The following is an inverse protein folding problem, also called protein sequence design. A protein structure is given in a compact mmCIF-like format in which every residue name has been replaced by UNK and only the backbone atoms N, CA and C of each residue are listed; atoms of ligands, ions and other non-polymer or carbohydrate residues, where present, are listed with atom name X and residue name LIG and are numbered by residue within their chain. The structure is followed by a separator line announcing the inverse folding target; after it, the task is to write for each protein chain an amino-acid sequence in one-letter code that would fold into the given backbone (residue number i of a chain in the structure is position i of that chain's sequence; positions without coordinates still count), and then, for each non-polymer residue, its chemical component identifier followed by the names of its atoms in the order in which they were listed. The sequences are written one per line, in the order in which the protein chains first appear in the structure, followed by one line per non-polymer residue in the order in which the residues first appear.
data_IF_059919096576
#
_entry.id   IF_059919096576
#
_cell.length_a   1.000
_cell.length_b   1.000
_cell.length_c   1.000
_cell.angle_alpha   90.00
_cell.angle_beta   90.00
_cell.angle_gamma   90.00
#
_symmetry.space_group_name_H-M   'P 1'
#
loop_
_entity.id
_entity.type
_entity.pdbx_description
1 polymer ?
#
# COMPACT_ATOMS: atom_id res chain seq x y z
N UNK A 1 -1.26 7.20 6.12
CA UNK A 1 -1.29 7.55 4.85
C UNK A 1 -2.08 8.76 4.85
N UNK A 2 -1.99 10.19 4.04
CA UNK A 2 -2.54 11.57 3.37
C UNK A 2 -3.31 11.09 2.69
N UNK A 3 -4.33 11.60 2.55
CA UNK A 3 -5.52 11.69 1.16
C UNK A 3 -6.50 12.49 1.03
N UNK A 4 -6.93 12.41 -0.53
CA UNK A 4 -8.02 13.65 -0.77
C UNK A 4 -8.72 12.71 -1.67
N UNK A 5 -10.28 13.02 -1.27
CA UNK A 5 -11.29 12.18 -2.26
C UNK A 5 -11.59 13.01 -2.72
N UNK A 6 -12.03 12.98 -4.28
CA UNK A 6 -12.06 13.54 -5.23
C UNK A 6 -13.27 13.10 -6.38
N UNK A 7 -14.02 13.98 -7.32
CA UNK A 7 -14.98 13.76 -8.23
C UNK A 7 -15.77 13.06 -7.76
N UNK A 8 -16.31 13.44 -6.52
CA UNK A 8 -17.60 12.64 -5.99
C UNK A 8 -18.48 12.19 -7.17
N UNK A 9 -19.28 11.42 -7.38
CA UNK A 9 -20.44 10.75 -8.09
C UNK A 9 -21.22 10.04 -7.35
N UNK A 10 -22.25 9.63 -8.29
CA UNK A 10 -23.59 8.81 -7.58
C UNK A 10 -22.86 7.37 -6.98
N UNK A 11 -22.36 7.17 -7.91
CA UNK A 11 -22.01 5.71 -7.45
C UNK A 11 -20.11 5.62 -7.99
N UNK A 12 -19.42 6.47 -7.91
CA UNK A 12 -18.16 6.08 -7.48
C UNK A 12 -17.60 7.56 -7.28
N UNK A 13 -16.25 7.46 -6.82
CA UNK A 13 -15.18 8.73 -6.60
C UNK A 13 -13.82 8.41 -6.93
N UNK A 14 -12.67 9.35 -6.96
CA UNK A 14 -11.25 9.18 -7.19
C UNK A 14 -10.66 9.56 -5.49
N UNK A 15 -9.63 8.43 -5.24
CA UNK A 15 -9.08 8.49 -3.90
C UNK A 15 -7.66 8.64 -4.38
N UNK A 16 -6.90 10.08 -3.77
CA UNK A 16 -5.34 10.11 -4.45
C UNK A 16 -4.61 10.08 -2.98
N UNK A 17 -3.68 8.83 -2.72
CA UNK A 17 -3.13 8.56 -1.20
C UNK A 17 -1.67 8.86 -0.92
N UNK A 18 -0.87 9.28 -0.27
CA UNK A 18 0.60 9.58 -0.56
C UNK A 18 0.96 8.88 0.81
N UNK A 19 1.53 8.12 1.24
CA UNK A 19 1.73 7.52 2.13
C UNK A 19 3.66 6.60 2.41
N UNK A 20 4.05 6.52 3.49
CA UNK A 20 5.00 5.64 3.83
C UNK A 20 4.72 4.37 4.01
N UNK A 21 5.66 3.52 3.64
CA UNK A 21 5.16 2.29 3.82
C UNK A 21 7.00 0.99 3.57
N UNK A 22 6.72 -0.02 5.07
CA UNK A 22 7.85 -0.43 5.37
C UNK A 22 8.01 -1.77 5.24
N UNK A 23 8.76 -2.45 4.60
CA UNK A 23 8.41 -3.97 3.79
C UNK A 23 9.63 -4.47 4.58
N UNK A 24 9.37 -5.66 5.38
CA UNK A 24 10.46 -6.38 6.42
C UNK A 24 10.23 -7.74 5.45
N UNK A 25 11.39 -8.44 4.99
CA UNK A 25 11.84 -9.72 4.99
C UNK A 25 12.43 -10.31 5.69
N UNK A 26 11.87 -11.09 6.29
CA UNK A 26 12.20 -11.95 6.95
C UNK A 26 12.93 -13.45 6.24
N UNK A 27 14.75 -13.38 6.37
CA UNK A 27 15.10 -14.57 5.67
C UNK A 27 15.16 -15.64 6.69
N UNK A 28 14.49 -16.72 6.28
CA UNK A 28 15.10 -17.93 7.51
C UNK A 28 16.28 -18.61 6.49
N UNK A 29 17.46 -18.53 7.12
CA UNK A 29 18.67 -19.09 6.52
C UNK A 29 18.59 -20.60 6.48
N UNK A 30 18.54 -21.03 6.04
CA UNK A 30 18.60 -22.71 5.48
C UNK A 30 20.24 -23.12 6.01
N UNK A 31 20.10 -24.01 6.82
CA UNK A 31 21.50 -24.26 7.99
C UNK A 31 22.27 -23.23 8.31
N UNK A 32 22.53 -23.43 9.91
CA UNK A 32 23.66 -23.65 10.71
C UNK A 32 23.81 -22.10 11.53
N UNK A 33 23.62 -21.00 11.13
CA UNK A 33 23.64 -19.92 11.99
C UNK A 33 21.90 -19.44 13.03
N UNK A 34 21.83 -18.99 14.17
CA UNK A 34 20.95 -18.57 15.06
C UNK A 34 21.37 -17.40 14.68
N UNK A 35 20.50 -16.75 13.85
CA UNK A 35 20.76 -14.86 13.54
C UNK A 35 19.70 -14.17 12.48
N UNK A 36 18.33 -14.52 12.30
CA UNK A 36 17.44 -14.17 11.15
C UNK A 36 17.56 -12.89 11.26
N UNK A 37 18.30 -12.35 10.41
CA UNK A 37 18.28 -10.91 9.95
C UNK A 37 17.36 -10.51 9.19
N UNK A 38 16.84 -9.26 10.09
CA UNK A 38 15.73 -8.71 9.34
C UNK A 38 15.82 -7.40 8.49
N UNK A 39 15.87 -7.42 7.25
CA UNK A 39 16.02 -6.42 6.31
C UNK A 39 14.45 -5.61 5.72
N UNK A 40 14.97 -4.12 6.25
CA UNK A 40 13.68 -3.11 6.24
C UNK A 40 13.92 -2.28 4.29
N UNK A 41 12.71 -2.17 3.58
CA UNK A 41 12.74 -1.49 2.64
C UNK A 41 11.51 -0.65 3.27
N UNK A 42 11.55 0.98 2.91
CA UNK A 42 11.32 1.65 3.44
C UNK A 42 10.90 2.46 1.90
N UNK A 43 9.52 2.63 1.50
CA UNK A 43 8.83 3.37 0.13
C UNK A 43 7.87 4.48 0.61
N UNK A 44 7.80 5.45 0.27
CA UNK A 44 7.13 6.48 -0.15
C UNK A 44 6.05 5.95 -1.30
N UNK A 45 4.67 5.72 -0.87
CA UNK A 45 3.64 5.34 -1.76
C UNK A 45 3.16 6.35 -2.07
N UNK A 46 2.79 6.25 -3.56
CA UNK A 46 1.65 7.30 -3.84
C UNK A 46 0.83 6.43 -4.55
N UNK A 47 -0.74 6.36 -4.95
CA UNK A 47 -1.86 5.61 -5.19
C UNK A 47 -2.63 6.95 -5.52
N UNK A 48 -3.24 6.51 -6.84
CA UNK A 48 -4.93 6.77 -7.17
C UNK A 48 -5.71 5.69 -7.49
N UNK A 49 -6.46 5.76 -6.45
CA UNK A 49 -7.93 4.38 -6.57
C UNK A 49 -9.19 4.96 -7.13
N UNK A 50 -10.05 4.45 -7.85
CA UNK A 50 -10.92 4.69 -8.37
C UNK A 50 -12.09 3.65 -7.45
N UNK A 51 -12.46 4.09 -6.81
CA UNK A 51 -13.35 3.80 -5.89
C UNK A 51 -15.32 3.45 -6.27
N UNK A 52 -15.38 2.60 -6.57
CA UNK A 52 -17.40 2.42 -6.70
C UNK A 52 -17.75 2.22 -5.22
N UNK A 53 -18.89 3.23 -5.07
CA UNK A 53 -19.51 3.07 -3.58
C UNK A 53 -20.88 3.49 -3.59
N UNK A 54 -21.65 1.90 -2.67
CA UNK A 54 -22.78 1.83 -2.35
C UNK A 54 -22.72 2.70 -1.03
N UNK A 55 -23.75 3.74 -0.87
CA UNK A 55 -24.50 3.94 0.36
C UNK A 55 -25.86 3.81 0.59
N UNK A 56 -25.53 3.57 2.21
CA UNK A 56 -26.80 2.32 2.72
C UNK A 56 -28.01 3.62 2.49
N UNK A 57 -29.21 3.39 2.64
CA UNK A 57 -30.74 3.92 3.20
C UNK A 57 -30.47 5.34 4.02
N UNK A 58 -29.44 5.04 5.47
CA UNK A 58 -29.48 6.52 6.10
C UNK A 58 -28.87 7.11 5.84
N UNK A 59 -27.63 6.69 4.56
CA UNK A 59 -26.69 7.85 4.22
C UNK A 59 -25.02 7.62 5.55
N UNK A 60 -25.22 7.33 6.19
CA UNK A 60 -24.63 7.12 7.68
C UNK A 60 -23.35 6.66 7.04
N UNK A 61 -23.74 5.59 6.44
CA UNK A 61 -22.68 3.79 6.01
C UNK A 61 -22.37 4.23 4.58
N UNK A 62 -21.29 4.18 4.37
CA UNK A 62 -20.70 3.81 3.13
C UNK A 62 -20.01 2.80 2.71
N UNK A 63 -19.99 1.82 1.31
CA UNK A 63 -19.37 0.73 1.24
C UNK A 63 -18.69 1.11 -0.01
N UNK A 64 -17.53 0.72 -0.04
CA UNK A 64 -17.15 0.96 -1.39
C UNK A 64 -16.03 -0.13 -1.70
N UNK A 65 -16.04 -0.10 -2.83
CA UNK A 65 -14.41 -0.91 -3.79
C UNK A 65 -13.85 -0.32 -4.71
N UNK A 66 -12.53 -0.66 -4.79
CA UNK A 66 -11.94 0.28 -5.62
C UNK A 66 -10.67 -0.71 -6.24
N UNK A 67 -9.97 -0.45 -7.28
CA UNK A 67 -8.76 -0.69 -7.88
C UNK A 67 -8.13 0.67 -8.53
N UNK A 68 -7.34 0.85 -8.46
CA UNK A 68 -5.89 1.84 -9.29
C UNK A 68 -4.60 1.38 -9.07
N UNK A 69 -3.85 2.26 -9.77
CA UNK A 69 -2.22 2.39 -9.78
C UNK A 69 -1.59 2.60 -8.57
N UNK A 70 -0.85 2.24 -8.11
CA UNK A 70 0.07 3.21 -7.48
C UNK A 70 1.60 2.88 -7.95
N UNK A 71 2.21 3.52 -7.01
CA UNK A 71 3.89 3.85 -7.32
C UNK A 71 4.63 3.90 -5.81
N UNK A 72 5.30 3.48 -6.08
CA UNK A 72 6.54 2.98 -4.38
C UNK A 72 7.75 3.74 -5.10
N UNK A 73 8.06 4.76 -4.58
CA UNK A 73 9.41 5.18 -4.07
C UNK A 73 10.40 4.85 -2.93
N UNK A 74 11.65 4.03 -3.77
CA UNK A 74 12.22 3.79 -2.66
C UNK A 74 13.16 4.85 -2.07
N UNK A 75 12.87 4.84 -0.29
CA UNK A 75 13.75 6.00 0.10
C UNK A 75 14.88 5.91 1.08
N UNK A 76 14.91 4.41 1.68
CA UNK A 76 15.98 4.25 2.41
C UNK A 76 15.81 2.87 2.08
N UNK A 77 16.92 2.05 1.95
CA UNK A 77 17.38 0.51 2.25
C UNK A 77 18.37 0.58 3.28
N UNK A 78 18.24 -0.68 4.28
CA UNK A 78 18.90 -0.67 5.28
C UNK A 78 20.04 -1.64 4.69
N UNK A 79 19.97 -1.91 3.56
CA UNK A 79 21.41 -3.28 2.58
C UNK A 79 22.54 -3.21 3.58
N UNK A 80 23.14 -2.39 4.34
CA UNK A 80 24.41 -2.22 4.52
C UNK A 80 25.15 -2.67 5.57
N UNK A 81 24.92 -4.19 5.92
CA UNK A 81 25.48 -4.63 7.09
C UNK A 81 25.34 -6.11 6.40
N UNK A 82 25.40 -6.81 5.42
CA UNK A 82 25.52 -8.29 4.69
C UNK A 82 26.14 -8.20 2.94
N UNK A 83 27.47 -8.86 2.82
CA UNK A 83 28.11 -8.68 1.69
C UNK A 83 27.45 -9.88 0.33
N UNK A 84 25.87 -10.37 1.46
CA UNK A 84 24.95 -11.44 0.27
C UNK A 84 23.65 -10.25 -0.32
N UNK A 85 23.69 -9.61 -0.01
CA UNK A 85 22.56 -8.38 -0.88
C UNK A 85 23.60 -6.85 -1.79
N UNK A 86 24.69 -7.46 -1.74
CA UNK A 86 25.19 -6.15 -2.85
C UNK A 86 24.60 -6.90 -3.92
N UNK A 87 24.79 -8.05 -4.48
CA UNK A 87 24.40 -8.18 -5.92
C UNK A 87 22.91 -7.92 -6.48
N UNK A 88 21.92 -7.65 -5.37
CA UNK A 88 20.41 -7.45 -5.83
C UNK A 88 20.62 -5.43 -6.06
N UNK A 89 20.55 -5.49 -7.35
CA UNK A 89 19.86 -3.88 -7.70
C UNK A 89 18.66 -3.87 -7.34
N UNK A 90 18.12 -2.72 -6.29
CA UNK A 90 16.91 -2.55 -5.59
C UNK A 90 16.74 -1.52 -6.89
N UNK A 91 15.42 -1.95 -7.32
CA UNK A 91 14.79 -0.56 -8.48
C UNK A 91 14.35 0.39 -7.20
N UNK A 92 14.73 1.56 -7.91
CA UNK A 92 14.45 3.04 -7.12
C UNK A 92 13.10 3.37 -7.16
N UNK A 93 12.29 2.37 -8.42
CA UNK A 93 10.76 2.57 -8.22
C UNK A 93 9.91 1.34 -8.62
N UNK A 94 8.95 0.76 -7.97
CA UNK A 94 8.25 -0.01 -8.29
C UNK A 94 6.45 0.07 -8.67
N UNK A 95 6.04 -0.22 -9.90
CA UNK A 95 4.54 -0.09 -9.67
C UNK A 95 3.70 -1.16 -9.86
N UNK A 96 2.78 -0.91 -9.42
CA UNK A 96 1.69 -2.13 -9.38
C UNK A 96 0.10 -1.45 -9.48
N UNK A 97 -0.69 -2.67 -9.06
CA UNK A 97 -2.51 -2.05 -8.87
C UNK A 97 -2.59 -2.64 -7.37
N UNK A 98 -3.39 -1.50 -6.74
CA UNK A 98 -3.65 -1.30 -5.66
C UNK A 98 -5.16 -1.48 -5.43
N UNK A 99 -5.81 -2.88 -5.45
CA UNK A 99 -7.57 -3.36 -5.21
C UNK A 99 -7.34 -2.65 -3.45
N UNK A 100 -8.44 -2.30 -3.22
CA UNK A 100 -8.86 -2.07 -2.08
C UNK A 100 -10.79 -2.18 -1.57
N UNK A 101 -10.76 -2.09 -0.79
CA UNK A 101 -12.52 -2.66 -0.06
C UNK A 101 -12.58 -1.96 1.14
N UNK A 102 -13.56 -1.83 1.77
CA UNK A 102 -13.68 -0.99 2.63
C UNK A 102 -15.32 -0.72 3.25
N UNK A 103 -15.47 -0.17 4.39
CA UNK A 103 -16.56 0.72 4.92
C UNK A 103 -16.21 2.12 6.01
N UNK A 104 -16.90 2.71 5.94
CA UNK A 104 -17.30 4.39 5.88
C UNK A 104 -18.42 4.78 6.87
N UNK A 105 -18.00 5.00 7.72
CA UNK A 105 -19.24 5.99 8.65
C UNK A 105 -18.79 7.31 8.78
N UNK A 106 -19.54 8.06 8.24
CA UNK A 106 -20.20 10.01 8.24
C UNK A 106 -20.20 10.23 9.65
N UNK A 107 -20.29 11.03 10.23
CA UNK A 107 -20.05 11.27 11.62
C UNK A 107 -20.09 13.25 11.65
N UNK A 108 -21.11 13.67 11.19
CA UNK A 108 -21.24 14.97 11.23
C UNK A 108 -20.31 15.58 9.78
N UNK A 109 -19.24 15.98 10.18
CA UNK A 109 -18.03 16.57 9.06
C UNK A 109 -16.50 15.12 9.41
N UNK A 110 -16.84 14.43 10.41
CA UNK A 110 -15.81 13.47 10.55
C UNK A 110 -16.33 12.07 9.45
N UNK A 111 -15.16 11.54 9.02
CA UNK A 111 -15.30 10.71 8.64
C UNK A 111 -14.49 9.45 9.34
N UNK A 112 -14.87 8.57 9.37
CA UNK A 112 -14.09 6.93 10.10
C UNK A 112 -14.48 5.84 9.68
N UNK A 113 -13.31 5.38 9.01
CA UNK A 113 -13.62 3.87 8.26
C UNK A 113 -12.34 3.38 8.38
N UNK A 114 -12.42 1.68 7.78
CA UNK A 114 -11.92 1.03 7.99
C UNK A 114 -11.74 -0.07 6.34
N UNK A 115 -10.79 -0.12 6.09
CA UNK A 115 -10.09 -0.15 4.44
C UNK A 115 -9.16 -1.36 4.78
N UNK A 116 -9.57 -2.83 3.83
CA UNK A 116 -8.57 -4.03 3.56
C UNK A 116 -7.77 -3.59 2.17
N UNK A 117 -6.27 -3.39 1.95
CA UNK A 117 -6.00 -3.25 0.76
C UNK A 117 -5.20 -4.33 0.22
N UNK A 118 -5.15 -4.84 -1.20
CA UNK A 118 -4.17 -5.25 -1.55
C UNK A 118 -3.29 -4.93 -2.51
N UNK A 119 -2.09 -5.03 -2.85
CA UNK A 119 -0.94 -4.33 -3.64
C UNK A 119 -0.57 -5.30 -4.51
N UNK A 120 -1.19 -5.46 -5.55
CA UNK A 120 -0.91 -6.48 -6.91
C UNK A 120 0.46 -6.15 -7.31
N UNK A 121 1.75 -6.48 -7.49
CA UNK A 121 2.44 -6.03 -8.41
C UNK A 121 3.09 -6.16 -9.97
N UNK A 122 2.71 -5.37 -10.36
CA UNK A 122 3.56 -5.46 -11.96
C UNK A 122 5.43 -5.32 -11.99
N UNK A 123 5.77 -4.99 -11.10
CA UNK A 123 7.20 -4.86 -11.32
C UNK A 123 8.14 -5.35 -10.06
N UNK A 124 8.89 -6.12 -10.17
CA UNK A 124 9.71 -6.66 -9.30
C UNK A 124 10.45 -6.15 -8.19
N UNK A 125 10.50 -5.94 -7.27
CA UNK A 125 10.65 -4.85 -6.32
C UNK A 125 12.08 -5.00 -6.27
N UNK A 126 13.31 -6.27 -6.10
CA UNK A 126 14.77 -6.14 -6.59
C UNK A 126 14.50 -7.72 -7.30
N UNK A 127 15.91 -7.04 -8.42
CA UNK A 127 16.15 -7.99 -9.86
C UNK A 127 17.78 -8.53 -9.09
N UNK A 128 18.36 -9.44 -9.36
CA UNK A 128 19.10 -10.71 -9.25
C UNK A 128 19.30 -10.87 -10.92
N UNK A 129 20.56 -11.37 -11.63
CA UNK A 129 20.87 -12.12 -12.98
C UNK A 129 20.09 -13.68 -12.92
N UNK A 130 19.51 -14.37 -11.66
CA UNK A 130 18.89 -15.29 -11.22
C UNK A 130 17.51 -15.16 -10.83
N UNK A 131 17.27 -13.95 -9.84
CA UNK A 131 15.86 -14.14 -9.60
C UNK A 131 15.33 -13.12 -9.24
N UNK A 132 13.65 -12.97 -9.29
CA UNK A 132 13.03 -11.75 -9.14
C UNK A 132 12.33 -12.19 -7.90
N UNK A 133 12.52 -10.92 -7.76
CA UNK A 133 11.51 -10.99 -5.83
C UNK A 133 10.31 -10.20 -5.89
N UNK A 134 9.43 -11.09 -5.78
CA UNK A 134 7.61 -10.26 -5.96
C UNK A 134 7.13 -10.94 -4.57
N UNK A 135 6.69 -9.82 -3.69
CA UNK A 135 5.87 -10.68 -3.00
C UNK A 135 3.95 -9.67 -3.09
N UNK A 136 3.27 -9.98 -2.58
CA UNK A 136 2.11 -9.00 -2.63
C UNK A 136 1.54 -9.29 -1.34
N UNK A 137 1.36 -7.99 -1.07
CA UNK A 137 0.90 -7.28 0.21
C UNK A 137 -0.54 -7.31 0.08
N UNK A 138 -1.09 -7.70 1.51
CA UNK A 138 -2.27 -7.40 2.11
C UNK A 138 -1.94 -6.69 3.25
N UNK A 139 -2.86 -5.84 3.92
CA UNK A 139 -3.05 -4.87 4.45
C UNK A 139 -4.76 -4.29 5.04
N UNK A 140 -4.78 -3.97 6.15
CA UNK A 140 -5.95 -3.32 7.17
C UNK A 140 -5.78 -2.01 7.76
N UNK A 141 -6.13 -1.09 7.15
CA UNK A 141 -5.99 0.64 7.33
C UNK A 141 -7.57 0.83 7.86
N UNK A 142 -7.25 1.59 9.38
CA UNK A 142 -8.08 2.46 9.80
C UNK A 142 -8.01 3.89 9.41
N UNK A 143 -8.86 4.58 8.70
CA UNK A 143 -9.20 5.96 8.38
C UNK A 143 -9.83 6.87 9.32
N UNK A 144 -9.31 8.34 9.48
CA UNK A 144 -9.86 8.95 10.22
C UNK A 144 -9.72 10.76 9.02
N UNK A 145 -10.69 11.27 8.58
CA UNK A 145 -11.19 11.80 6.96
C UNK A 145 -12.02 12.62 7.90
N UNK A 146 -12.00 13.85 6.98
CA UNK A 146 -12.70 15.29 7.49
C UNK A 146 -13.23 15.74 6.09
N UNK A 147 -14.69 16.29 6.16
CA UNK A 147 -15.33 16.41 5.45
C UNK A 147 -15.31 18.13 5.15
N UNK A 148 -14.30 18.81 4.42
CA UNK A 148 -14.17 20.01 4.47
C UNK A 148 -15.47 20.89 3.65
N UNK A 149 -16.68 20.46 3.24
CA UNK A 149 -17.72 21.04 2.87
C UNK A 149 -18.75 20.13 2.56
#
# INVERSE_FOLDING_TARGET
MAGIEYLHKKWFYLSSEVGYVALGERHTLLVGRPGGNMSWYNFAQVNTTFRARHLSPSAHTEFFAGAGPYLNILLNNNKKDHPLFEAYDTKTCNTGIKTEAGIVRNINRFRVGLTGNYLLRLSPVATSPHTKINYNVWGITLGLGYKLH
#
